data_IF_808948783540
#
_entry.id   IF_808948783540
#
_cell.length_a   1.000
_cell.length_b   1.000
_cell.length_c   1.000
_cell.angle_alpha   90.00
_cell.angle_beta   90.00
_cell.angle_gamma   90.00
#
_symmetry.space_group_name_H-M   'P 1'
#
loop_
_entity.id
_entity.type
_entity.pdbx_description
1 polymer ?
#
# COMPACT_ATOMS: atom_id res chain seq x y z
N UNK A 1 -5.76 18.36 -9.18
CA UNK A 1 -6.15 18.86 -7.96
C UNK A 1 -4.89 18.51 -7.00
N UNK A 2 -4.52 19.38 -6.32
CA UNK A 2 -3.10 19.42 -5.00
C UNK A 2 -3.51 18.89 -3.57
N UNK A 3 -2.61 18.13 -3.30
CA UNK A 3 -2.89 17.80 -1.61
C UNK A 3 -1.52 18.38 -1.21
N UNK A 4 -1.53 18.80 0.41
CA UNK A 4 -0.25 19.17 0.92
C UNK A 4 -0.12 18.75 2.18
N UNK A 5 0.76 18.00 2.61
CA UNK A 5 0.83 17.77 4.32
C UNK A 5 1.89 18.60 4.79
N UNK A 6 1.51 19.61 5.79
CA UNK A 6 2.37 20.75 6.35
C UNK A 6 2.36 20.33 7.58
N UNK A 7 3.61 21.19 8.43
CA UNK A 7 4.06 21.44 9.58
C UNK A 7 5.13 19.78 9.89
N UNK A 8 4.52 18.93 9.19
CA UNK A 8 5.08 17.63 9.85
C UNK A 8 7.20 17.29 9.68
N UNK A 9 7.30 15.96 10.45
CA UNK A 9 8.89 15.44 10.53
C UNK A 9 8.84 14.96 9.40
N UNK A 10 9.48 14.87 8.19
CA UNK A 10 9.51 13.96 7.32
C UNK A 10 10.55 12.76 7.82
N UNK A 11 10.41 11.85 8.23
CA UNK A 11 11.34 10.47 7.91
C UNK A 11 11.52 9.41 7.14
N UNK A 12 12.86 9.50 6.70
CA UNK A 12 12.99 8.56 5.49
C UNK A 12 14.19 7.24 5.85
N UNK A 13 14.13 6.42 5.36
CA UNK A 13 15.07 5.55 5.79
C UNK A 13 16.65 5.84 6.43
N UNK A 14 17.21 7.15 5.25
CA UNK A 14 18.80 7.44 5.38
C UNK A 14 18.78 8.85 6.55
N UNK A 15 17.12 9.79 6.90
CA UNK A 15 17.55 10.98 7.71
C UNK A 15 15.88 11.29 7.67
N UNK A 16 15.84 12.22 8.93
CA UNK A 16 15.04 13.12 9.71
C UNK A 16 15.22 14.87 9.31
N UNK A 17 14.08 15.31 8.98
CA UNK A 17 13.67 16.76 8.67
C UNK A 17 12.67 17.56 8.51
N UNK A 18 12.38 18.79 8.92
CA UNK A 18 11.36 19.17 8.74
C UNK A 18 11.14 19.63 7.48
N UNK A 19 9.64 19.69 7.24
CA UNK A 19 9.44 20.26 5.65
C UNK A 19 7.50 19.59 5.45
N UNK A 20 7.14 20.58 4.40
CA UNK A 20 5.86 20.16 3.98
C UNK A 20 6.31 18.80 2.28
N UNK A 21 5.25 18.30 2.21
CA UNK A 21 5.30 17.34 1.25
C UNK A 21 4.23 18.26 0.25
N UNK A 22 3.81 18.53 -1.06
CA UNK A 22 3.30 18.73 -1.88
C UNK A 22 2.72 17.02 -3.06
N UNK A 23 2.22 17.10 -3.10
CA UNK A 23 1.52 15.91 -4.07
C UNK A 23 0.27 16.50 -5.38
N UNK A 24 0.50 15.65 -6.42
CA UNK A 24 -0.22 15.98 -7.54
C UNK A 24 -0.72 14.89 -8.38
N UNK A 25 -2.00 14.21 -8.72
CA UNK A 25 -1.85 13.22 -9.61
C UNK A 25 -1.10 11.54 -9.10
N UNK A 26 -1.13 11.74 -7.76
CA UNK A 26 -0.71 10.70 -7.48
C UNK A 26 0.86 10.69 -6.91
N UNK A 27 1.63 11.45 -7.60
CA UNK A 27 3.08 11.53 -6.80
C UNK A 27 3.12 12.64 -6.10
N UNK A 28 4.17 12.54 -5.39
CA UNK A 28 4.83 14.04 -4.94
C UNK A 28 5.90 14.76 -6.22
N UNK A 29 5.44 15.72 -5.89
CA UNK A 29 5.75 16.54 -6.96
C UNK A 29 6.73 17.60 -6.32
N UNK A 30 6.42 18.09 -5.26
CA UNK A 30 7.49 18.77 -4.10
C UNK A 30 7.60 18.62 -2.90
N UNK A 31 9.29 19.14 -2.15
CA UNK A 31 9.13 18.51 -0.87
C UNK A 31 10.13 20.17 0.03
N UNK A 32 9.68 20.90 0.85
CA UNK A 32 9.87 22.09 1.44
C UNK A 32 9.31 22.79 2.29
N UNK A 33 9.76 23.84 2.48
CA UNK A 33 9.02 25.18 3.60
C UNK A 33 8.13 25.63 2.90
N UNK A 34 7.21 26.09 3.70
CA UNK A 34 5.77 26.67 3.16
C UNK A 34 5.11 26.39 1.85
N UNK A 35 4.53 25.09 1.73
CA UNK A 35 3.62 24.52 0.50
C UNK A 35 2.26 25.05 0.62
N UNK A 36 2.08 25.18 -0.41
CA UNK A 36 -0.16 25.34 0.13
C UNK A 36 -0.48 24.20 -1.67
N UNK A 37 -1.25 23.78 -1.51
CA UNK A 37 -2.15 23.04 -2.43
C UNK A 37 -3.89 23.55 -2.05
N UNK A 38 -4.42 22.78 -3.03
CA UNK A 38 -6.48 23.06 -3.30
C UNK A 38 -6.62 22.37 -1.85
N UNK A 39 -5.51 21.05 -1.14
CA UNK A 39 -6.30 20.29 0.16
C UNK A 39 -5.16 20.63 1.13
N UNK A 40 -4.99 20.76 2.50
CA UNK A 40 -4.18 20.74 2.96
C UNK A 40 -3.89 19.95 4.38
N UNK A 41 -3.31 19.09 4.90
CA UNK A 41 -3.43 18.09 6.03
C UNK A 41 -2.33 18.49 6.95
N UNK A 42 -2.48 19.23 8.24
CA UNK A 42 -1.29 19.85 9.32
C UNK A 42 -1.34 18.41 9.79
N UNK A 43 0.33 18.14 9.53
CA UNK A 43 0.68 17.28 10.38
C UNK A 43 1.74 17.74 11.45
N UNK A 44 1.64 18.89 12.57
CA UNK A 44 1.97 19.41 13.28
C UNK A 44 2.41 18.48 14.72
N UNK A 45 3.52 18.01 14.83
CA UNK A 45 3.77 17.07 16.28
C UNK A 45 3.42 15.20 15.44
N UNK A 46 3.24 15.26 14.57
CA UNK A 46 3.33 14.33 13.60
C UNK A 46 4.69 13.61 12.63
N UNK A 47 5.08 12.46 12.34
CA UNK A 47 5.92 11.88 11.74
C UNK A 47 5.09 11.77 9.90
N UNK A 48 5.87 12.36 9.26
CA UNK A 48 5.37 11.92 7.88
C UNK A 48 6.21 10.80 7.19
N UNK A 49 5.77 9.71 7.12
CA UNK A 49 6.64 8.67 6.23
C UNK A 49 6.53 7.87 5.04
N UNK A 50 7.13 7.55 4.60
CA UNK A 50 6.68 6.34 3.18
C UNK A 50 5.78 5.27 3.90
N UNK A 51 4.24 5.49 3.21
CA UNK A 51 3.84 4.06 3.43
C UNK A 51 4.39 2.49 3.94
N UNK A 52 4.17 1.94 4.59
CA UNK A 52 4.71 0.55 4.91
C UNK A 52 4.22 -0.62 3.94
N UNK A 53 5.27 -1.33 3.62
CA UNK A 53 5.22 -2.46 1.99
C UNK A 53 5.33 -3.94 2.78
N UNK A 54 4.48 -4.32 2.75
CA UNK A 54 4.48 -6.00 3.57
C UNK A 54 4.75 -6.56 2.46
N UNK A 55 5.92 -7.28 2.47
CA UNK A 55 6.19 -8.47 1.80
C UNK A 55 5.46 -9.53 1.45
N UNK A 56 4.88 -10.10 2.68
CA UNK A 56 4.18 -10.95 2.91
C UNK A 56 2.91 -11.72 3.34
N UNK A 57 2.24 -11.46 2.59
CA UNK A 57 0.47 -11.59 3.25
C UNK A 57 0.11 -13.17 2.10
N UNK A 58 -1.11 -13.94 2.59
CA UNK A 58 -1.79 -14.87 2.40
C UNK A 58 -3.45 -14.04 2.76
N UNK A 59 -3.65 -13.70 1.12
CA UNK A 59 -5.13 -12.48 1.08
C UNK A 59 -6.27 -14.07 0.43
N UNK A 60 -6.95 -14.48 0.67
CA UNK A 60 -8.03 -15.56 0.32
C UNK A 60 -7.08 -16.75 -0.09
N UNK A 61 -6.88 -16.93 0.53
CA UNK A 61 -5.68 -18.07 0.48
C UNK A 61 -6.29 -19.37 0.70
N UNK A 62 -6.49 -20.26 -0.65
CA UNK A 62 -6.88 -21.61 -0.02
C UNK A 62 -5.99 -22.30 0.54
N UNK A 63 -6.28 -23.10 1.50
CA UNK A 63 -5.43 -24.01 2.53
C UNK A 63 -6.16 -24.66 3.33
N UNK A 64 -5.98 -26.24 3.23
CA UNK A 64 -6.51 -26.99 3.97
C UNK A 64 -8.31 -27.41 3.69
N UNK A 65 -8.60 -27.18 2.35
CA UNK A 65 -10.47 -27.35 2.26
C UNK A 65 -10.85 -26.10 2.83
N UNK A 66 -10.24 -25.01 3.40
CA UNK A 66 -11.17 -23.94 3.34
C UNK A 66 -10.19 -22.57 2.58
N UNK A 67 -10.65 -21.25 2.97
CA UNK A 67 -9.84 -20.00 2.68
C UNK A 67 -9.57 -18.95 3.93
N UNK A 68 -8.42 -18.42 3.94
CA UNK A 68 -7.72 -17.25 4.92
C UNK A 68 -9.29 -15.97 5.16
N UNK A 69 -9.25 -15.43 5.93
CA UNK A 69 -10.88 -15.51 6.57
C UNK A 69 -10.64 -14.19 5.83
N UNK A 70 -9.19 -13.18 5.83
CA UNK A 70 -9.51 -12.15 5.11
C UNK A 70 -9.36 -11.89 3.79
N UNK A 71 -9.91 -11.17 2.42
CA UNK A 71 -9.71 -11.31 1.35
C UNK A 71 -9.34 -9.88 1.01
N UNK A 72 -8.84 -9.68 -0.20
CA UNK A 72 -8.30 -8.72 -0.74
C UNK A 72 -8.61 -7.16 -0.29
N UNK A 73 -9.82 -7.58 -0.14
CA UNK A 73 -11.10 -6.02 0.13
C UNK A 73 -10.48 -5.63 1.85
N UNK A 74 -10.35 -6.73 2.65
CA UNK A 74 -10.60 -6.53 4.18
C UNK A 74 -9.38 -6.49 4.86
N UNK A 75 -8.49 -7.14 3.85
CA UNK A 75 -6.81 -7.60 3.95
C UNK A 75 -6.42 -5.78 4.04
N UNK A 76 -6.54 -5.96 2.63
CA UNK A 76 -6.08 -4.40 2.25
C UNK A 76 -6.41 -2.87 3.12
N UNK A 77 -7.60 -3.27 3.48
CA UNK A 77 -8.25 -2.05 4.44
C UNK A 77 -7.63 -2.16 5.59
N UNK A 78 -7.61 -3.42 6.23
CA UNK A 78 -6.49 -2.96 7.47
C UNK A 78 -5.14 -2.76 7.06
N UNK A 79 -4.58 -3.08 6.08
CA UNK A 79 -3.46 -2.23 5.73
C UNK A 79 -2.82 -1.12 5.84
N UNK A 80 -3.94 -0.57 5.30
CA UNK A 80 -4.15 1.07 4.88
C UNK A 80 -4.61 1.65 6.83
N UNK A 81 -5.44 0.95 7.66
CA UNK A 81 -5.90 1.33 8.82
C UNK A 81 -4.32 1.50 9.64
N UNK A 82 -3.63 0.51 9.50
CA UNK A 82 -1.95 0.22 9.71
C UNK A 82 -1.04 1.21 9.70
N UNK A 83 -1.17 1.61 8.30
CA UNK A 83 -0.28 2.32 7.71
C UNK A 83 0.86 1.68 6.77
N UNK A 84 0.14 0.67 6.18
CA UNK A 84 0.71 -0.38 5.08
C UNK A 84 -0.10 0.29 4.15
N UNK A 85 1.07 1.12 3.00
CA UNK A 85 0.41 1.41 1.40
C UNK A 85 0.44 0.38 0.35
N UNK A 86 1.33 -0.75 1.17
CA UNK A 86 1.17 -1.43 -0.01
C UNK A 86 1.41 -3.14 0.28
N UNK A 87 0.65 -4.26 -0.03
CA UNK A 87 0.88 -5.57 -0.03
C UNK A 87 1.90 -6.70 -1.12
N UNK A 88 2.64 -7.32 -0.80
CA UNK A 88 3.20 -8.95 -1.65
C UNK A 88 2.44 -9.87 -1.80
N UNK A 89 1.37 -10.46 -2.30
CA UNK A 89 1.00 -12.06 -1.97
C UNK A 89 1.64 -12.86 -2.27
N UNK A 90 1.33 -14.15 -2.21
CA UNK A 90 1.48 -15.21 -2.61
C UNK A 90 1.09 -16.16 -3.38
N UNK A 91 1.08 -16.03 -5.07
CA UNK A 91 -0.02 -16.45 -6.05
C UNK A 91 0.61 -18.46 -5.96
N UNK A 92 -0.39 -18.81 -5.54
CA UNK A 92 -0.24 -20.28 -5.42
C UNK A 92 -0.96 -21.39 -6.45
N UNK A 93 -0.49 -21.88 -7.42
CA UNK A 93 -0.62 -22.71 -8.32
C UNK A 93 -1.12 -24.25 -7.54
N UNK A 94 -1.80 -24.56 -8.02
CA UNK A 94 -2.63 -25.70 -7.64
C UNK A 94 -1.37 -27.20 -8.46
N UNK A 95 -0.99 -28.35 -7.63
CA UNK A 95 -0.31 -29.32 -8.81
C UNK A 95 -0.76 -29.67 -10.23
N UNK A 96 0.27 -29.34 -11.18
CA UNK A 96 0.08 -29.70 -11.97
C UNK A 96 -0.68 -28.45 -13.13
N UNK A 97 -1.25 -26.96 -11.93
CA UNK A 97 -1.57 -25.90 -13.03
C UNK A 97 -0.86 -25.35 -13.47
N UNK A 98 -1.39 -24.29 -14.76
CA UNK A 98 -0.07 -23.83 -15.38
C UNK A 98 -0.30 -22.70 -14.42
N UNK A 99 1.27 -21.85 -14.03
CA UNK A 99 1.50 -20.51 -13.45
C UNK A 99 0.43 -19.44 -14.05
N UNK A 100 0.72 -19.18 -15.21
CA UNK A 100 -0.03 -18.23 -15.98
C UNK A 100 -1.91 -18.40 -15.83
N UNK A 101 -2.41 -19.64 -15.37
CA UNK A 101 -3.74 -19.74 -14.71
C UNK A 101 -3.96 -19.44 -13.45
N UNK A 102 -2.92 -19.41 -12.80
CA UNK A 102 -2.97 -19.24 -11.37
C UNK A 102 -2.85 -17.76 -10.94
N UNK A 103 -2.13 -17.22 -12.09
CA UNK A 103 -1.67 -15.48 -11.95
C UNK A 103 -2.64 -14.99 -12.50
N UNK A 104 -4.05 -15.23 -13.21
CA UNK A 104 -4.95 -14.84 -13.91
C UNK A 104 -5.83 -14.93 -12.78
N UNK A 105 -6.30 -16.25 -11.74
CA UNK A 105 -7.15 -16.08 -10.56
C UNK A 105 -6.87 -15.37 -9.28
N UNK A 106 -5.10 -15.10 -9.24
CA UNK A 106 -4.81 -14.36 -8.51
C UNK A 106 -5.52 -12.24 -8.40
N UNK A 107 -5.15 -12.34 -10.14
CA UNK A 107 -5.59 -11.01 -10.48
C UNK A 107 -7.43 -10.97 -10.37
N UNK A 108 -7.88 -11.75 -10.79
CA UNK A 108 -9.54 -11.83 -10.30
C UNK A 108 -9.52 -11.16 -9.20
N UNK A 109 -9.00 -11.84 -8.00
CA UNK A 109 -9.11 -11.96 -6.52
C UNK A 109 -8.66 -10.30 -5.73
N UNK A 110 -7.76 -9.70 -6.81
CA UNK A 110 -7.53 -8.58 -6.41
C UNK A 110 -8.38 -7.29 -6.71
N UNK A 111 -9.47 -7.50 -7.69
CA UNK A 111 -10.29 -6.38 -7.62
C UNK A 111 -10.82 -5.78 -6.73
N UNK A 112 -10.86 -6.21 -6.04
CA UNK A 112 -11.73 -5.13 -4.54
C UNK A 112 -10.16 -5.09 -3.66
N UNK A 113 -9.02 -4.72 -3.98
CA UNK A 113 -7.66 -4.20 -3.05
C UNK A 113 -8.15 -2.74 -3.10
N UNK A 114 -7.76 -2.57 -1.92
CA UNK A 114 -7.50 -0.74 -1.66
C UNK A 114 -6.46 0.20 -1.45
N UNK A 115 -5.45 -1.13 -1.56
CA UNK A 115 -3.99 -0.62 -2.21
C UNK A 115 -3.46 -0.72 -2.78
N UNK A 116 -2.15 -0.35 -3.65
CA UNK A 116 -1.44 -0.91 -4.33
C UNK A 116 -0.82 -2.65 -3.63
N UNK A 117 -0.95 -3.48 -4.95
CA UNK A 117 -0.46 -5.04 -4.58
C UNK A 117 1.01 -5.09 -5.99
N UNK A 118 1.61 -6.30 -5.12
CA UNK A 118 1.79 -7.35 -6.58
C UNK A 118 2.32 -8.09 -5.87
N UNK A 119 2.77 -9.86 -6.57
CA UNK A 119 2.78 -11.26 -6.18
C UNK A 119 3.70 -11.80 -6.23
N UNK A 120 4.13 -12.13 -5.17
CA UNK A 120 5.34 -13.90 -5.37
C UNK A 120 4.61 -14.98 -6.56
N UNK A 121 5.30 -15.80 -6.83
CA UNK A 121 4.44 -17.04 -7.91
C UNK A 121 5.27 -17.95 -6.98
N UNK A 122 4.58 -18.83 -6.45
CA UNK A 122 5.51 -20.14 -5.98
C UNK A 122 5.29 -21.54 -6.87
#
# INVERSE_FOLDING_TARGET
MTKVIRNGTIVTADRTWKADVLMQHGKIVAIGSNLHGDHEFDATGCYVMPGGIDPHTHLEMPFMGTYSADDFESGTRAALSGGTTMVVDFCLPAPQQSLLEALQMWDNKTSKASCDYSFHMA
#
